data_IF_337249340638
#
_entry.id   IF_337249340638
#
_cell.length_a   1.000
_cell.length_b   1.000
_cell.length_c   1.000
_cell.angle_alpha   90.00
_cell.angle_beta   90.00
_cell.angle_gamma   90.00
#
_symmetry.space_group_name_H-M   'P 1'
#
loop_
_entity.id
_entity.type
_entity.pdbx_description
1 polymer ?
#
# COMPACT_ATOMS: atom_id res chain seq x y z
N UNK A 1 -10.97 10.66 -9.12
CA UNK A 1 -11.68 12.02 -8.40
C UNK A 1 -10.59 12.75 -7.15
N UNK A 2 -10.46 13.80 -7.47
CA UNK A 2 -9.20 14.58 -6.17
C UNK A 2 -10.51 15.08 -5.51
N UNK A 3 -10.49 14.34 -3.99
CA UNK A 3 -11.19 15.30 -3.08
C UNK A 3 -10.06 16.48 -2.72
N UNK A 4 -11.39 17.22 -2.36
CA UNK A 4 -11.16 18.66 -2.41
C UNK A 4 -10.28 19.19 -1.05
N UNK A 5 -9.94 17.86 -0.05
CA UNK A 5 -8.89 18.65 0.51
C UNK A 5 -7.28 17.79 0.52
N UNK A 6 -7.02 17.48 -0.75
CA UNK A 6 -6.09 16.16 -1.04
C UNK A 6 -5.29 17.20 -2.07
N UNK A 7 -3.76 17.25 -1.89
CA UNK A 7 -2.75 17.72 -3.21
C UNK A 7 -3.32 17.03 -4.24
N UNK A 8 -2.76 17.68 -5.72
CA UNK A 8 -2.78 17.12 -6.97
C UNK A 8 -1.94 16.01 -6.79
N UNK A 9 -2.45 14.40 -7.17
CA UNK A 9 -1.95 13.16 -6.88
C UNK A 9 -1.90 12.50 -5.80
N UNK A 10 -2.92 13.06 -4.90
CA UNK A 10 -3.07 12.46 -3.51
C UNK A 10 -1.92 13.01 -2.67
N UNK A 11 -2.18 12.77 -1.52
CA UNK A 11 -1.02 12.35 -0.45
C UNK A 11 -0.07 11.79 -0.34
N UNK A 12 1.24 11.22 -0.19
CA UNK A 12 2.19 10.80 -0.41
C UNK A 12 3.06 10.19 0.28
N UNK A 13 3.36 8.89 1.35
CA UNK A 13 4.17 8.18 2.12
C UNK A 13 5.29 7.80 1.48
N UNK A 14 6.38 8.17 2.24
CA UNK A 14 8.20 8.43 1.68
C UNK A 14 8.41 7.29 2.99
N UNK A 15 9.07 6.77 2.21
CA UNK A 15 9.97 4.94 2.76
C UNK A 15 11.31 5.36 3.09
N UNK A 16 11.52 5.62 3.80
CA UNK A 16 13.17 5.60 4.43
C UNK A 16 14.07 4.49 4.89
N UNK A 17 15.41 3.70 3.92
CA UNK A 17 16.02 2.83 5.07
C UNK A 17 16.68 3.93 5.81
N UNK A 18 16.72 3.39 7.25
CA UNK A 18 17.22 3.18 8.19
C UNK A 18 19.11 2.80 8.51
N UNK A 19 19.23 1.87 7.41
CA UNK A 19 20.73 1.32 7.03
C UNK A 19 21.75 2.47 6.75
N UNK A 20 21.50 3.86 5.91
CA UNK A 20 21.99 4.38 5.54
C UNK A 20 22.76 5.15 6.26
N UNK A 21 23.97 5.64 6.12
CA UNK A 21 25.11 6.72 7.30
C UNK A 21 23.94 7.94 7.52
N UNK A 22 24.06 8.11 8.64
CA UNK A 22 23.73 9.24 9.47
C UNK A 22 23.81 10.84 8.47
N UNK A 23 25.33 10.73 7.46
CA UNK A 23 25.79 11.91 6.54
C UNK A 23 25.09 11.73 5.28
N UNK A 24 24.34 10.43 5.07
CA UNK A 24 23.83 10.07 3.66
C UNK A 24 22.57 11.42 3.02
N UNK A 25 22.33 12.04 2.11
CA UNK A 25 22.08 12.76 1.52
C UNK A 25 20.12 11.87 1.86
N UNK A 26 18.94 13.00 2.23
CA UNK A 26 17.91 12.73 2.24
C UNK A 26 17.44 11.44 0.64
N UNK A 27 17.78 11.67 -0.42
CA UNK A 27 17.44 11.19 -1.60
C UNK A 27 18.06 9.51 -2.02
N UNK A 28 19.20 9.93 -1.11
CA UNK A 28 19.90 8.30 -0.89
C UNK A 28 19.77 7.44 -0.10
N UNK A 29 18.65 7.91 0.85
CA UNK A 29 17.80 7.08 1.83
C UNK A 29 16.48 7.23 1.46
N UNK A 30 16.08 7.76 0.61
CA UNK A 30 14.26 7.19 -0.12
C UNK A 30 14.77 5.99 -0.68
N UNK A 31 13.78 4.92 -0.09
CA UNK A 31 13.59 3.33 -0.84
C UNK A 31 12.64 3.93 -1.87
N UNK A 32 11.24 4.15 -1.59
CA UNK A 32 10.23 4.43 -2.52
C UNK A 32 9.20 5.85 -1.80
N UNK A 33 8.80 6.55 -2.97
CA UNK A 33 7.78 7.60 -2.55
C UNK A 33 6.24 6.47 -3.03
N UNK A 34 4.98 6.68 -2.39
CA UNK A 34 4.00 5.88 -2.33
C UNK A 34 2.84 6.96 -2.26
N UNK A 35 2.44 7.05 -3.85
CA UNK A 35 1.50 8.44 -4.02
C UNK A 35 0.66 7.83 -4.11
N UNK A 36 -1.06 8.70 -4.34
CA UNK A 36 -2.39 8.47 -4.49
C UNK A 36 -3.12 8.26 -3.01
N UNK A 37 -2.42 8.32 -2.06
CA UNK A 37 -3.60 8.46 -0.93
C UNK A 37 -4.34 9.49 -0.75
N UNK A 38 -6.16 8.88 -0.68
CA UNK A 38 -7.15 9.86 -0.42
C UNK A 38 -6.87 10.53 0.36
N UNK A 39 -6.96 10.63 1.41
CA UNK A 39 -6.62 11.68 2.82
C UNK A 39 -5.38 11.47 3.50
N UNK A 40 -5.20 12.38 4.27
CA UNK A 40 -4.03 12.36 5.16
C UNK A 40 -3.97 11.19 5.80
N UNK A 41 -5.52 10.93 6.58
CA UNK A 41 -5.45 10.08 7.50
C UNK A 41 -5.45 8.18 7.02
N UNK A 42 -5.64 8.35 6.03
CA UNK A 42 -4.94 6.87 5.05
C UNK A 42 -3.62 6.43 4.68
N UNK A 43 -3.16 7.65 4.63
CA UNK A 43 -1.63 8.10 4.45
C UNK A 43 -0.86 7.40 5.87
N UNK A 44 -1.65 8.45 6.95
CA UNK A 44 -0.86 8.03 8.11
C UNK A 44 -1.43 6.73 8.44
N UNK A 45 -2.38 6.19 8.50
CA UNK A 45 -2.72 4.64 8.51
C UNK A 45 -1.65 3.94 7.74
N UNK A 46 -1.40 4.08 6.89
CA UNK A 46 -0.45 3.44 5.83
C UNK A 46 1.11 3.06 6.79
N UNK A 47 1.48 4.52 6.71
CA UNK A 47 2.76 5.09 6.97
C UNK A 47 3.07 4.08 8.63
N UNK A 48 2.15 4.03 9.48
CA UNK A 48 2.52 3.40 10.86
C UNK A 48 1.92 2.00 10.48
N UNK A 49 1.32 0.97 9.99
CA UNK A 49 1.63 0.20 9.48
C UNK A 49 2.76 -0.61 8.71
N UNK A 50 3.02 0.14 7.97
CA UNK A 50 4.35 0.20 7.45
C UNK A 50 5.72 0.28 8.36
N UNK A 51 5.75 0.92 8.68
CA UNK A 51 6.49 0.85 10.24
C UNK A 51 6.70 -0.08 11.53
N UNK A 52 5.39 -0.24 12.14
CA UNK A 52 4.49 -1.32 12.54
C UNK A 52 5.39 -3.07 11.70
N UNK A 53 5.00 -3.14 10.80
CA UNK A 53 5.52 -4.57 10.01
C UNK A 53 7.41 -4.19 9.78
N UNK A 54 7.79 -3.38 9.59
CA UNK A 54 9.04 -2.79 9.18
C UNK A 54 9.78 -3.73 10.40
N UNK A 55 9.42 -2.68 11.76
CA UNK A 55 10.09 -2.93 12.95
C UNK A 55 9.74 -4.53 13.55
N UNK A 56 8.78 -5.49 12.92
CA UNK A 56 8.09 -6.97 13.43
C UNK A 56 9.54 -7.97 12.59
N UNK A 57 9.82 -7.57 11.36
CA UNK A 57 10.61 -8.47 10.28
C UNK A 57 12.33 -8.37 11.31
N UNK A 58 12.50 -7.26 12.18
CA UNK A 58 13.56 -6.93 12.79
C UNK A 58 13.83 -7.84 13.95
N UNK A 59 12.46 -8.21 14.51
CA UNK A 59 12.01 -8.81 15.59
C UNK A 59 12.17 -10.04 15.48
N UNK A 60 13.17 -10.93 16.65
CA UNK A 60 13.67 -12.26 17.44
C UNK A 60 12.64 -12.28 18.36
N UNK A 61 12.58 -14.06 18.38
CA UNK A 61 11.92 -14.30 19.47
C UNK A 61 12.59 -14.37 20.83
N UNK A 62 12.37 -13.12 22.25
CA UNK A 62 13.08 -12.98 22.96
C UNK A 62 13.81 -12.11 23.46
N UNK A 63 14.17 -11.09 22.18
CA UNK A 63 14.66 -9.45 22.40
C UNK A 63 14.21 -8.78 23.33
N UNK A 64 14.98 -7.87 24.13
CA UNK A 64 14.47 -7.31 24.88
C UNK A 64 13.84 -5.78 23.62
N UNK A 65 13.34 -5.00 24.15
CA UNK A 65 12.80 -3.61 23.35
C UNK A 65 14.07 -2.83 22.85
N UNK A 66 14.60 -3.03 23.77
CA UNK A 66 16.30 -1.76 23.43
C UNK A 66 16.87 -2.20 21.50
N UNK A 67 16.66 -3.71 21.87
CA UNK A 67 17.67 -4.41 20.81
C UNK A 67 16.94 -4.40 19.77
N UNK A 68 15.68 -4.46 19.65
CA UNK A 68 14.22 -4.34 18.59
C UNK A 68 14.51 -3.50 18.34
N UNK A 69 14.79 -2.10 18.74
CA UNK A 69 15.27 -0.67 18.07
C UNK A 69 16.64 -0.59 17.61
N UNK A 70 16.92 -0.99 18.35
CA UNK A 70 18.89 -1.23 16.96
C UNK A 70 18.75 -2.16 15.98
N UNK A 71 18.03 -2.49 16.13
CA UNK A 71 18.26 -3.73 14.86
C UNK A 71 17.46 -3.44 13.84
N UNK A 72 15.93 -2.64 14.19
CA UNK A 72 15.17 -1.92 13.29
C UNK A 72 16.05 -0.57 12.89
N UNK A 73 16.52 0.22 13.56
CA UNK A 73 17.55 1.42 13.17
C UNK A 73 18.80 1.02 12.24
N UNK A 74 19.39 -0.21 12.82
CA UNK A 74 20.32 -0.73 11.85
C UNK A 74 19.92 -1.30 10.30
N UNK A 75 19.20 -2.33 10.26
CA UNK A 75 18.40 -2.77 9.28
C UNK A 75 16.77 -2.56 8.62
N UNK A 76 15.87 -1.79 9.72
CA UNK A 76 14.51 -1.61 8.91
C UNK A 76 14.58 -0.45 8.32
N UNK A 77 13.26 -0.25 7.71
CA UNK A 77 12.71 0.94 7.23
C UNK A 77 11.73 1.68 7.96
N UNK A 78 11.80 3.30 7.76
CA UNK A 78 10.91 3.87 8.25
C UNK A 78 9.79 4.74 7.36
N UNK A 79 9.03 4.99 7.70
CA UNK A 79 7.74 5.45 6.82
C UNK A 79 7.72 7.25 7.02
N UNK A 80 7.34 8.28 6.41
CA UNK A 80 7.03 9.74 6.68
C UNK A 80 5.55 10.28 5.69
N UNK A 81 5.29 10.42 6.51
CA UNK A 81 3.87 11.75 5.34
C UNK A 81 4.56 12.49 4.68
N UNK A 82 4.92 12.52 3.25
CA UNK A 82 5.13 13.90 2.57
C UNK A 82 4.13 15.12 2.85
N UNK A 83 4.95 16.59 3.09
CA UNK A 83 3.83 17.54 2.91
C UNK A 83 2.86 17.64 4.16
N UNK A 84 2.58 16.60 5.31
CA UNK A 84 1.49 16.30 6.33
C UNK A 84 1.26 17.38 7.47
N UNK A 85 2.55 17.68 7.57
CA UNK A 85 2.83 19.24 8.60
C UNK A 85 2.56 18.53 9.94
N UNK A 86 2.40 19.11 10.92
CA UNK A 86 2.01 18.73 12.57
C UNK A 86 0.94 17.86 12.54
N UNK A 87 -0.14 17.07 11.55
CA UNK A 87 -0.78 16.13 11.34
C UNK A 87 -0.43 14.95 10.78
N UNK A 88 0.59 14.94 9.97
CA UNK A 88 1.43 13.78 9.68
C UNK A 88 2.23 12.55 10.74
N UNK A 89 2.16 11.51 10.25
CA UNK A 89 2.28 10.65 11.24
C UNK A 89 3.91 10.44 10.78
N UNK A 90 4.55 10.15 12.73
CA UNK A 90 5.79 10.09 12.28
C UNK A 90 6.19 8.97 13.16
N UNK A 91 7.15 8.00 13.28
CA UNK A 91 7.54 6.60 13.86
C UNK A 91 8.05 6.94 15.17
N UNK A 92 8.56 7.99 15.57
CA UNK A 92 9.21 9.14 16.77
C UNK A 92 7.74 8.89 17.61
N UNK A 93 6.49 9.14 17.44
CA UNK A 93 5.85 8.85 18.40
C UNK A 93 5.02 7.63 19.05
N UNK A 94 5.63 6.93 18.46
CA UNK A 94 5.10 5.19 18.97
C UNK A 94 6.08 3.88 18.74
N UNK A 95 7.09 4.10 18.11
CA UNK A 95 8.19 3.26 17.78
C UNK A 95 8.48 2.00 19.27
N UNK A 96 8.47 3.56 20.42
CA UNK A 96 9.19 2.94 21.12
C UNK A 96 7.98 2.39 22.06
N UNK A 97 6.55 2.07 21.59
CA UNK A 97 5.12 1.13 22.00
C UNK A 97 5.78 0.12 21.48
N UNK A 98 5.98 0.23 19.94
CA UNK A 98 5.72 -1.01 19.21
C UNK A 98 6.87 -1.97 19.73
N UNK A 99 8.37 -1.62 19.70
CA UNK A 99 9.44 -2.13 20.30
C UNK A 99 8.86 -3.61 21.56
N UNK A 100 8.32 -2.62 22.48
CA UNK A 100 7.74 -3.52 23.49
C UNK A 100 6.44 -4.60 23.66
N UNK A 101 5.57 -4.08 22.50
CA UNK A 101 4.25 -4.71 22.37
C UNK A 101 4.49 -5.78 20.92
N UNK A 102 4.62 -6.44 20.50
CA UNK A 102 4.48 -7.55 19.30
C UNK A 102 3.65 -7.55 18.42
N UNK A 103 3.26 -6.90 17.44
CA UNK A 103 2.49 -6.44 16.60
C UNK A 103 1.65 -7.87 16.47
N UNK A 104 0.33 -7.65 15.89
CA UNK A 104 -0.69 -8.98 15.67
C UNK A 104 -0.56 -8.64 13.94
N UNK A 105 -1.10 -9.95 13.38
CA UNK A 105 -1.00 -9.95 11.64
C UNK A 105 -1.64 -8.30 11.05
N UNK A 106 -3.00 -8.06 11.65
CA UNK A 106 -3.74 -6.58 11.16
C UNK A 106 -3.06 -5.84 11.04
N UNK A 107 -2.19 -5.37 12.02
CA UNK A 107 -1.39 -4.05 12.56
C UNK A 107 -0.20 -4.41 11.28
N UNK A 108 0.10 -5.00 11.20
CA UNK A 108 1.39 -5.02 9.88
C UNK A 108 1.08 -5.06 8.72
N UNK A 109 -0.62 -5.46 7.97
CA UNK A 109 -1.16 -5.55 7.32
C UNK A 109 -1.48 -3.99 6.48
N UNK A 110 -0.07 -3.31 5.69
CA UNK A 110 -0.34 -2.46 5.58
C UNK A 110 -0.77 -2.59 3.67
N UNK A 111 -0.40 -3.60 3.26
CA UNK A 111 -1.36 -3.62 2.17
C UNK A 111 -2.57 -3.41 1.81
N UNK A 112 -3.50 -3.91 2.64
CA UNK A 112 -4.64 -3.65 2.68
C UNK A 112 -4.93 -2.32 2.58
N UNK A 113 -4.12 -1.25 3.09
CA UNK A 113 -4.23 0.15 2.55
C UNK A 113 -3.40 0.86 2.05
N UNK A 114 -2.80 -0.17 0.99
CA UNK A 114 -1.60 0.42 -0.15
C UNK A 114 -2.53 1.00 -1.61
N UNK A 115 -2.55 2.11 -1.87
CA UNK A 115 -3.41 2.54 -3.00
C UNK A 115 -3.23 2.30 -4.76
N UNK A 116 -2.27 1.90 -4.19
CA UNK A 116 -1.85 1.04 -5.87
C UNK A 116 -2.66 -0.28 -6.17
N UNK A 117 -3.18 -0.89 -5.19
CA UNK A 117 -4.12 -2.24 -5.22
C UNK A 117 -5.19 -1.76 -6.31
N UNK A 118 -5.69 -0.56 -5.86
CA UNK A 118 -7.05 -0.13 -6.38
C UNK A 118 -6.67 0.18 -7.97
N UNK A 119 -5.70 0.36 -8.36
CA UNK A 119 -5.14 1.01 -9.77
C UNK A 119 -4.89 -0.37 -10.90
N UNK A 120 -5.40 -1.68 -9.87
CA UNK A 120 -4.10 -2.77 -10.76
C UNK A 120 -5.45 -3.34 -11.29
N UNK A 121 -6.99 -3.32 -10.62
CA UNK A 121 -8.16 -3.95 -10.93
C UNK A 121 -8.66 -3.49 -12.53
N UNK A 122 -8.50 -2.07 -12.67
CA UNK A 122 -9.62 -1.10 -13.13
C UNK A 122 -8.58 -1.54 -15.11
N UNK A 123 -7.49 -2.18 -15.62
CA UNK A 123 -7.40 -2.21 -16.85
C UNK A 123 -7.59 -3.50 -17.52
N UNK A 124 -8.65 -4.06 -16.84
CA UNK A 124 -9.22 -5.41 -17.55
C UNK A 124 -10.90 -5.75 -18.02
N UNK A 125 -11.06 -4.33 -18.87
CA UNK A 125 -12.20 -4.48 -19.12
C UNK A 125 -12.32 -3.80 -20.58
N UNK A 126 -11.61 -3.79 -21.57
CA UNK A 126 -11.96 -3.80 -23.35
C UNK A 126 -11.19 -5.01 -23.94
N UNK A 127 -12.04 -6.36 -23.87
CA UNK A 127 -11.90 -7.23 -24.86
C UNK A 127 -12.87 -8.25 -25.34
N UNK A 128 -14.30 -7.36 -25.41
CA UNK A 128 -15.31 -8.59 -25.67
C UNK A 128 -16.22 -7.57 -26.92
N UNK A 129 -15.91 -7.56 -28.24
CA UNK A 129 -17.04 -7.67 -29.02
C UNK A 129 -17.05 -8.02 -30.31
N UNK A 130 -17.83 -8.79 -30.63
CA UNK A 130 -16.87 -9.73 -32.23
C UNK A 130 -17.75 -11.19 -32.58
N UNK A 131 -19.04 -11.65 -31.46
CA UNK A 131 -19.84 -12.55 -32.40
C UNK A 131 -21.41 -12.07 -32.61
N UNK A 132 -22.19 -11.48 -32.73
CA UNK A 132 -23.98 -11.38 -33.42
C UNK A 132 -23.52 -11.00 -34.89
N UNK A 133 -24.27 -11.63 -35.26
CA UNK A 133 -25.85 -11.89 -35.35
C UNK A 133 -26.13 -13.09 -36.88
N UNK A 134 -26.63 -14.14 -36.44
CA UNK A 134 -28.11 -14.64 -36.51
C UNK A 134 -28.66 -14.53 -37.95
N UNK A 135 -29.23 -15.39 -38.64
CA UNK A 135 -30.72 -15.41 -39.45
C UNK A 135 -30.95 -17.35 -39.34
N UNK A 136 -31.83 -17.57 -38.44
CA UNK A 136 -33.57 -17.73 -38.47
C UNK A 136 -33.78 -18.68 -39.48
N UNK A 137 -34.99 -19.19 -38.57
CA UNK A 137 -35.27 -20.70 -38.63
C UNK A 137 -36.78 -20.69 -39.89
N UNK A 138 -37.06 -21.54 -40.43
CA UNK A 138 -38.30 -22.22 -40.52
C UNK A 138 -38.86 -23.67 -41.04
N UNK A 139 -39.81 -24.22 -40.57
CA UNK A 139 -39.91 -26.07 -40.81
C UNK A 139 -41.30 -26.27 -41.72
N UNK A 140 -40.95 -27.40 -41.58
CA UNK A 140 -41.72 -28.84 -42.08
C UNK A 140 -42.97 -28.60 -43.57
N UNK A 141 -42.55 -29.74 -43.94
CA UNK A 141 -44.06 -30.67 -44.60
C UNK A 141 -44.33 -30.47 -46.23
N UNK A 142 -44.53 -31.33 -46.78
CA UNK A 142 -45.72 -32.08 -47.02
C UNK A 142 -45.68 -32.92 -48.39
N UNK A 143 -45.57 -34.21 -48.78
CA UNK A 143 -45.17 -35.58 -49.56
C UNK A 143 -46.24 -35.65 -50.51
N UNK A 144 -45.76 -36.30 -51.77
CA UNK A 144 -46.58 -36.77 -52.57
C UNK A 144 -46.00 -38.37 -53.53
N UNK A 145 -46.61 -38.77 -53.57
CA UNK A 145 -46.23 -40.25 -54.63
C UNK A 145 -46.15 -39.94 -56.33
N UNK A 146 -45.28 -40.77 -56.78
CA UNK A 146 -45.76 -41.56 -58.01
C UNK A 146 -44.68 -42.42 -58.76
#
# INVERSE_FOLDING_TARGET
MSDLFSPDGGWRVRILDLSAPEDAALEDRVVEEVSGFLTLMHANAFARRYVRDSLERCRETGMAPADVLAAWSAFGEDAEVVDGGEHGWSSAAEVGVFAREPAKGEDRDWRLLDPRRDTEDDDNDDAEEGASSSASAAADDDGRED
#
